data_IF_658374739912
#
_entry.id   IF_658374739912
#
_cell.length_a   1.000
_cell.length_b   1.000
_cell.length_c   1.000
_cell.angle_alpha   90.00
_cell.angle_beta   90.00
_cell.angle_gamma   90.00
#
_symmetry.space_group_name_H-M   'P 1'
#
loop_
_entity.id
_entity.type
_entity.pdbx_description
1 polymer ?
#
# COMPACT_ATOMS: atom_id res chain seq x y z
N UNK A 1 6.05 4.45 6.54
CA UNK A 1 4.56 4.68 6.96
C UNK A 1 4.33 3.97 8.35
N UNK A 2 4.71 2.43 8.53
CA UNK A 2 4.28 1.75 9.67
C UNK A 2 5.07 2.18 10.66
N UNK A 3 5.97 2.38 11.21
CA UNK A 3 6.32 3.02 12.67
C UNK A 3 5.66 4.30 13.11
N UNK A 4 5.72 5.00 11.94
CA UNK A 4 5.06 6.53 11.90
C UNK A 4 3.19 6.61 12.62
N UNK A 5 2.86 5.19 11.87
CA UNK A 5 1.15 5.06 12.41
C UNK A 5 1.55 4.67 13.72
N UNK A 6 2.55 4.01 14.85
CA UNK A 6 2.70 3.65 15.83
C UNK A 6 2.63 5.38 16.64
N UNK A 7 3.11 6.23 16.02
CA UNK A 7 4.08 7.36 16.65
C UNK A 7 5.52 7.33 16.93
N UNK A 8 5.27 6.50 16.48
CA UNK A 8 7.65 6.70 17.11
C UNK A 8 8.18 7.23 16.26
N UNK A 9 8.15 7.85 15.44
CA UNK A 9 9.16 8.83 14.32
C UNK A 9 9.32 9.75 15.27
N UNK A 10 8.26 10.48 16.33
CA UNK A 10 8.64 11.75 17.07
C UNK A 10 7.65 11.30 18.48
N UNK A 11 7.60 10.37 18.75
CA UNK A 11 7.43 10.21 20.29
C UNK A 11 5.44 10.35 20.09
N UNK A 12 4.87 9.64 21.19
CA UNK A 12 3.63 9.51 21.66
C UNK A 12 2.97 10.81 22.01
N UNK A 13 3.91 11.89 22.40
CA UNK A 13 3.22 12.98 22.81
C UNK A 13 3.48 13.92 21.95
N UNK A 14 3.57 13.53 20.67
CA UNK A 14 3.48 14.76 19.28
C UNK A 14 2.54 13.64 18.50
N UNK A 15 1.38 13.61 18.60
CA UNK A 15 0.24 12.67 17.82
C UNK A 15 0.28 13.84 16.09
N UNK A 16 0.12 14.82 16.03
CA UNK A 16 0.24 15.75 14.94
C UNK A 16 1.49 15.52 14.25
N UNK A 17 2.57 15.78 15.08
CA UNK A 17 4.33 15.66 13.86
C UNK A 17 4.46 14.39 13.42
N UNK A 18 3.81 13.32 13.76
CA UNK A 18 3.36 12.20 13.39
C UNK A 18 2.66 11.57 12.01
N UNK A 19 1.48 12.35 12.47
CA UNK A 19 0.75 13.16 11.37
C UNK A 19 1.01 13.73 10.14
N UNK A 20 1.33 14.60 9.62
CA UNK A 20 2.24 15.46 8.98
C UNK A 20 3.26 14.66 8.43
N UNK A 21 4.14 14.09 8.97
CA UNK A 21 5.27 13.29 8.62
C UNK A 21 4.99 11.96 8.15
N UNK A 22 3.90 11.26 8.27
CA UNK A 22 2.88 10.84 7.45
C UNK A 22 2.04 10.51 6.17
N UNK A 23 1.83 12.01 6.32
CA UNK A 23 1.44 12.49 5.00
C UNK A 23 2.64 12.39 4.03
N UNK A 24 3.45 12.82 4.57
CA UNK A 24 4.45 13.16 3.43
C UNK A 24 5.51 12.21 3.18
N UNK A 25 5.34 11.35 4.00
CA UNK A 25 6.40 9.69 3.80
C UNK A 25 5.24 9.40 3.01
N UNK A 26 3.96 9.20 2.44
CA UNK A 26 2.72 9.01 1.98
C UNK A 26 2.77 9.29 0.59
N UNK A 27 3.69 10.25 0.05
CA UNK A 27 3.77 10.71 -1.57
C UNK A 27 4.53 10.05 -1.99
N UNK A 28 5.68 9.47 -2.35
CA UNK A 28 5.95 8.52 -3.18
C UNK A 28 4.46 7.09 -3.34
N UNK A 29 3.90 6.99 -2.47
CA UNK A 29 3.51 5.50 -2.88
C UNK A 29 1.76 5.82 -4.09
N UNK A 30 1.50 7.54 -4.05
CA UNK A 30 0.52 7.62 -4.84
C UNK A 30 -0.93 7.50 -4.56
N UNK A 31 -1.16 7.32 -3.68
CA UNK A 31 -2.09 7.02 -3.20
C UNK A 31 -2.11 7.18 -1.52
N UNK A 32 -3.53 7.88 -0.73
CA UNK A 32 -3.75 8.63 0.05
C UNK A 32 -4.23 7.35 1.27
N UNK A 33 -2.77 7.04 1.93
CA UNK A 33 -3.33 5.49 2.68
C UNK A 33 -2.75 6.19 4.39
N UNK A 34 -1.56 7.34 4.36
CA UNK A 34 -0.88 7.42 6.07
C UNK A 34 -2.30 6.97 6.94
N UNK A 35 -3.22 7.74 6.89
CA UNK A 35 -4.75 8.04 7.97
C UNK A 35 -4.87 6.52 7.92
N UNK A 36 -5.40 6.26 6.97
CA UNK A 36 -6.21 4.85 7.08
C UNK A 36 -5.38 3.71 7.06
N UNK A 37 -4.22 3.67 6.77
CA UNK A 37 -3.21 2.88 7.15
C UNK A 37 -3.36 2.53 8.76
N UNK A 38 -2.96 3.61 9.39
CA UNK A 38 -3.01 3.89 10.86
C UNK A 38 -4.19 2.90 11.49
N UNK A 39 -5.28 3.63 11.01
CA UNK A 39 -6.68 3.39 11.78
C UNK A 39 -6.57 1.83 11.12
N UNK A 40 -6.62 0.90 10.60
CA UNK A 40 -6.86 -0.33 10.40
C UNK A 40 -5.70 -0.90 10.96
N UNK A 41 -4.29 -0.99 10.70
CA UNK A 41 -3.14 -1.46 11.24
C UNK A 41 -3.50 -1.43 13.00
N UNK A 42 -3.65 -0.31 13.80
CA UNK A 42 -3.00 0.02 15.20
C UNK A 42 -5.32 -1.33 15.69
N UNK A 43 -5.84 -1.39 14.62
CA UNK A 43 -6.75 -2.40 15.01
C UNK A 43 -6.62 -3.89 14.95
N UNK A 44 -5.49 -3.96 13.55
CA UNK A 44 -5.17 -5.14 13.42
C UNK A 44 -4.35 -6.04 14.68
N UNK A 45 -3.50 -4.70 15.13
CA UNK A 45 -2.50 -4.82 16.73
C UNK A 45 -3.44 -5.48 17.92
N UNK A 46 -4.36 -4.48 18.01
CA UNK A 46 -5.57 -4.47 18.82
C UNK A 46 -6.15 -6.09 18.79
N UNK A 47 -6.84 -6.43 17.69
CA UNK A 47 -7.84 -7.67 17.63
C UNK A 47 -6.78 -8.92 16.51
N UNK A 48 -5.61 -9.08 16.76
CA UNK A 48 -4.65 -9.50 15.78
C UNK A 48 -5.33 -11.53 15.35
N UNK A 49 -5.85 -11.53 14.79
CA UNK A 49 -6.44 -12.84 14.12
C UNK A 49 -8.05 -12.94 14.69
N UNK A 50 -8.41 -12.01 14.61
CA UNK A 50 -10.50 -11.08 14.43
C UNK A 50 -10.45 -11.80 13.05
N UNK A 51 -11.58 -12.41 13.17
CA UNK A 51 -12.02 -12.27 11.92
C UNK A 51 -13.04 -11.35 10.72
N UNK A 52 -13.61 -10.56 11.74
CA UNK A 52 -14.04 -9.25 10.87
C UNK A 52 -12.77 -7.99 11.67
N UNK A 53 -12.75 -8.02 12.54
CA UNK A 53 -11.87 -6.79 13.09
C UNK A 53 -10.30 -6.48 12.66
N UNK A 54 -9.72 -7.99 12.11
CA UNK A 54 -8.54 -7.95 11.75
C UNK A 54 -8.51 -8.13 10.01
N UNK A 55 -8.66 -6.51 9.59
CA UNK A 55 -8.67 -6.83 8.22
C UNK A 55 -7.63 -7.20 7.35
N UNK A 56 -6.28 -7.36 8.11
CA UNK A 56 -5.31 -8.04 7.27
C UNK A 56 -5.02 -8.90 7.12
N UNK A 57 -5.66 -10.22 7.59
CA UNK A 57 -6.07 -11.51 7.18
C UNK A 57 -6.83 -11.89 6.08
N UNK A 58 -6.79 -12.74 5.64
CA UNK A 58 -7.77 -13.32 4.48
C UNK A 58 -8.87 -13.54 4.97
N UNK A 59 -10.21 -13.14 4.24
CA UNK A 59 -11.36 -13.88 4.77
C UNK A 59 -11.88 -15.48 4.25
N UNK A 60 -12.31 -16.01 5.08
CA UNK A 60 -12.50 -17.63 4.63
C UNK A 60 -12.84 -18.11 3.33
N UNK A 61 -13.42 -17.38 2.62
CA UNK A 61 -13.51 -17.20 1.07
C UNK A 61 -12.47 -17.05 0.53
N UNK A 62 -11.13 -15.88 0.50
CA UNK A 62 -10.21 -16.14 0.00
C UNK A 62 -9.41 -17.49 0.92
N UNK A 63 -9.53 -18.00 1.76
CA UNK A 63 -8.31 -19.09 2.55
C UNK A 63 -9.34 -20.05 1.72
N UNK A 64 -10.10 -20.56 1.41
CA UNK A 64 -11.32 -21.66 0.82
C UNK A 64 -10.10 -21.45 -0.89
N UNK A 65 -10.47 -20.43 -1.18
CA UNK A 65 -10.04 -20.35 -2.63
C UNK A 65 -8.61 -20.42 -3.02
N UNK A 66 -7.96 -19.83 -2.26
CA UNK A 66 -6.07 -19.93 -2.48
C UNK A 66 -5.91 -20.78 -1.26
N UNK A 67 -6.09 -22.19 -1.36
CA UNK A 67 -5.47 -23.06 -0.47
C UNK A 67 -4.25 -24.30 -0.74
N UNK A 68 -4.31 -23.76 -2.21
CA UNK A 68 -3.29 -24.84 -3.12
C UNK A 68 -1.69 -24.24 -2.96
N UNK A 69 -1.20 -24.57 -3.41
CA UNK A 69 0.35 -23.66 -3.69
C UNK A 69 0.25 -22.71 -4.82
N UNK A 70 -0.15 -23.30 -6.08
CA UNK A 70 -0.03 -22.41 -7.05
C UNK A 70 -1.59 -21.25 -6.39
N UNK A 71 -2.69 -21.39 -6.24
CA UNK A 71 -3.21 -20.40 -5.41
C UNK A 71 -3.04 -19.39 -5.00
N UNK A 72 -2.00 -20.10 -3.47
CA UNK A 72 -1.44 -19.14 -2.71
C UNK A 72 -0.31 -18.05 -3.34
N UNK A 73 0.20 -18.71 -4.74
CA UNK A 73 1.23 -17.53 -5.14
C UNK A 73 0.14 -16.47 -6.34
N UNK A 74 -0.95 -16.94 -6.29
CA UNK A 74 -1.59 -15.83 -7.13
C UNK A 74 -2.49 -14.67 -5.96
N UNK A 75 -2.81 -15.41 -4.55
CA UNK A 75 -3.06 -14.83 -3.81
C UNK A 75 -1.53 -13.48 -3.56
N UNK A 76 -0.94 -14.22 -3.63
CA UNK A 76 0.13 -13.06 -3.56
C UNK A 76 0.57 -12.23 -3.98
N UNK A 77 0.04 -12.39 -5.39
CA UNK A 77 0.31 -11.66 -6.90
C UNK A 77 -0.74 -10.21 -6.20
N UNK A 78 -2.38 -10.39 -6.18
CA UNK A 78 -3.48 -10.22 -6.04
C UNK A 78 -2.85 -9.00 -4.21
N UNK A 79 -2.83 -9.16 -3.98
CA UNK A 79 -2.03 -9.42 -2.59
C UNK A 79 -2.38 -7.76 -2.10
N UNK A 80 -1.59 -7.05 -2.95
CA UNK A 80 -2.34 -5.02 -2.54
C UNK A 80 -3.56 -5.06 -3.23
N UNK A 81 -4.14 -5.40 -4.01
CA UNK A 81 -5.57 -5.19 -4.37
C UNK A 81 -6.58 -5.78 -3.35
N UNK A 82 -6.24 -7.07 -2.42
CA UNK A 82 -7.02 -7.04 -1.51
C UNK A 82 -6.62 -6.21 -0.33
N UNK A 83 -5.68 -6.17 0.17
CA UNK A 83 -5.39 -5.38 1.26
C UNK A 83 -5.93 -3.94 1.21
N UNK A 84 -6.25 -3.59 -0.25
CA UNK A 84 -6.53 -2.17 -0.25
C UNK A 84 -8.20 -1.81 -0.39
N UNK A 85 -8.60 -2.86 -0.85
CA UNK A 85 -10.19 -3.08 -0.80
C UNK A 85 -11.04 -3.98 0.49
N UNK A 86 -9.98 -4.86 0.74
CA UNK A 86 -10.65 -5.51 2.21
C UNK A 86 -11.36 -5.20 2.88
N UNK A 87 -10.58 -3.98 3.72
CA UNK A 87 -11.41 -3.29 4.70
C UNK A 87 -12.58 -2.69 4.24
N UNK A 88 -12.76 -2.28 3.12
CA UNK A 88 -13.89 -1.20 2.41
C UNK A 88 -15.29 -2.45 2.36
N UNK A 89 -14.97 -3.47 2.64
CA UNK A 89 -16.03 -4.17 2.17
C UNK A 89 -16.07 -5.12 3.58
N UNK A 90 -15.47 -5.71 4.39
CA UNK A 90 -15.68 -6.59 5.55
C UNK A 90 -15.66 -5.74 7.12
N UNK A 91 -14.96 -4.25 7.31
CA UNK A 91 -14.87 -3.76 8.22
C UNK A 91 -15.01 -2.22 7.74
N UNK A 92 -15.72 -1.98 7.27
CA UNK A 92 -15.95 -0.74 6.72
C UNK A 92 -16.25 0.70 7.62
N UNK A 93 -15.07 1.30 7.76
CA UNK A 93 -15.02 2.32 8.75
C UNK A 93 -15.27 3.51 7.95
N UNK A 94 -16.57 4.60 8.42
CA UNK A 94 -16.62 6.11 8.21
C UNK A 94 -15.20 6.93 7.86
N UNK A 95 -15.19 7.82 6.64
CA UNK A 95 -13.94 8.44 6.50
C UNK A 95 -13.82 9.40 7.83
N UNK A 96 -12.65 9.95 8.11
CA UNK A 96 -12.28 10.87 8.93
C UNK A 96 -11.68 12.27 8.07
N UNK A 97 -11.85 13.57 8.55
CA UNK A 97 -11.40 14.75 8.32
C UNK A 97 -10.01 14.37 7.62
N UNK A 98 -9.17 13.56 8.74
CA UNK A 98 -7.96 13.74 8.36
C UNK A 98 -7.46 12.86 7.57
N UNK A 99 -8.31 11.64 7.00
CA UNK A 99 -8.12 11.16 5.51
C UNK A 99 -8.55 12.50 4.49
N UNK A 100 -9.74 12.84 4.59
CA UNK A 100 -9.54 14.24 3.39
C UNK A 100 -8.61 14.60 3.80
N UNK A 101 -8.06 15.40 4.36
CA UNK A 101 -7.14 15.93 4.83
C UNK A 101 -5.53 15.31 3.86
N UNK A 102 -5.57 13.95 4.43
CA UNK A 102 -4.33 13.69 3.19
C UNK A 102 -5.05 13.24 2.07
N UNK A 103 -5.73 12.75 1.74
CA UNK A 103 -6.34 12.57 0.18
C UNK A 103 -6.75 14.10 -0.53
N UNK A 104 -6.12 15.44 0.03
CA UNK A 104 -6.09 16.83 -0.75
C UNK A 104 -4.74 16.68 -0.87
N UNK A 105 -4.01 16.41 0.37
CA UNK A 105 -2.58 16.74 -0.01
C UNK A 105 -2.10 15.56 -1.35
N UNK A 106 -2.19 14.81 -1.22
CA UNK A 106 -2.08 13.78 -1.82
C UNK A 106 -2.26 13.90 -3.21
N UNK A 107 -3.21 14.13 -3.46
CA UNK A 107 -4.28 14.76 -4.87
C UNK A 107 -3.30 15.93 -5.90
N UNK A 108 -3.35 16.85 -4.83
CA UNK A 108 -2.12 18.15 -5.14
C UNK A 108 -1.16 17.57 -5.44
N UNK A 109 -0.04 16.89 -4.54
CA UNK A 109 1.33 16.45 -5.06
C UNK A 109 1.48 15.21 -6.50
N UNK A 110 0.18 14.31 -6.24
CA UNK A 110 0.00 13.75 -7.74
C UNK A 110 0.17 14.75 -8.76
N UNK A 111 -1.34 15.91 -8.58
CA UNK A 111 -1.30 16.59 -9.97
C UNK A 111 -0.07 17.33 -10.20
N UNK A 112 0.85 17.44 -9.22
CA UNK A 112 1.88 18.50 -9.36
C UNK A 112 3.16 17.99 -10.21
N UNK A 113 3.69 16.40 -9.66
CA UNK A 113 3.96 15.81 -9.73
C UNK A 113 4.11 14.93 -11.66
N UNK A 114 2.58 15.28 -11.50
CA UNK A 114 1.98 14.88 -13.66
C UNK A 114 2.14 15.87 -14.07
N UNK A 115 1.78 17.22 -14.03
CA UNK A 115 2.18 18.21 -14.80
C UNK A 115 3.63 18.62 -14.87
N UNK A 116 4.41 18.36 -13.72
CA UNK A 116 5.97 18.85 -14.12
C UNK A 116 6.90 17.98 -14.52
N UNK A 117 6.33 16.30 -14.30
CA UNK A 117 7.42 15.09 -14.90
C UNK A 117 6.79 14.36 -15.78
N UNK A 118 5.21 14.62 -16.17
CA UNK A 118 4.49 13.93 -16.77
C UNK A 118 5.06 14.45 -18.85
N UNK A 119 6.46 14.05 -18.93
CA UNK A 119 7.16 14.26 -20.41
C UNK A 119 7.20 13.05 -21.17
N UNK A 120 6.86 12.89 -22.38
CA UNK A 120 6.55 11.57 -22.96
C UNK A 120 8.29 10.93 -22.74
N UNK A 121 9.50 11.56 -22.43
CA UNK A 121 10.73 11.02 -22.31
C UNK A 121 10.36 10.29 -20.60
N UNK A 122 10.01 11.34 -19.66
CA UNK A 122 9.85 10.31 -18.77
C UNK A 122 9.03 9.32 -18.43
N UNK A 123 7.96 8.82 -19.48
CA UNK A 123 7.19 7.45 -19.77
C UNK A 123 8.33 6.69 -20.25
N UNK A 124 9.06 7.12 -21.25
CA UNK A 124 10.27 6.51 -22.04
C UNK A 124 10.96 5.37 -21.11
N UNK A 125 11.48 6.74 -20.41
CA UNK A 125 12.33 6.24 -19.53
C UNK A 125 11.66 4.79 -18.21
N UNK A 126 10.61 4.85 -17.69
CA UNK A 126 9.53 3.91 -16.49
C UNK A 126 9.58 3.09 -17.79
N UNK A 127 8.89 3.20 -19.37
CA UNK A 127 8.78 1.72 -19.92
C UNK A 127 10.37 1.23 -19.87
N UNK A 128 11.32 1.86 -20.29
CA UNK A 128 12.36 0.91 -20.58
C UNK A 128 12.90 0.94 -19.11
N UNK A 129 12.77 1.08 -17.80
CA UNK A 129 13.67 0.58 -16.81
C UNK A 129 12.70 -0.69 -16.32
N UNK A 130 11.21 -0.60 -16.44
CA UNK A 130 10.69 -1.88 -16.94
C UNK A 130 10.65 -3.47 -17.37
N UNK A 131 11.05 -2.73 -18.43
CA UNK A 131 11.69 -3.27 -19.78
C UNK A 131 12.93 -4.18 -19.24
N UNK A 132 13.94 -3.36 -18.97
CA UNK A 132 15.21 -3.89 -18.76
C UNK A 132 15.26 -4.43 -17.16
N UNK A 133 14.39 -4.50 -16.40
CA UNK A 133 14.49 -5.17 -15.37
C UNK A 133 13.49 -6.60 -15.73
N UNK A 134 12.63 -6.88 -16.30
CA UNK A 134 11.81 -8.04 -16.84
C UNK A 134 13.33 -8.70 -18.07
N UNK A 135 13.48 -8.19 -18.87
CA UNK A 135 15.02 -8.62 -19.35
C UNK A 135 16.03 -9.19 -18.76
N UNK A 136 16.04 -8.46 -17.76
CA UNK A 136 17.59 -8.91 -16.85
C UNK A 136 16.94 -10.24 -16.18
N UNK A 137 15.54 -10.19 -15.56
CA UNK A 137 15.04 -11.75 -15.13
C UNK A 137 15.17 -12.95 -16.06
N UNK A 138 14.81 -12.57 -16.97
CA UNK A 138 14.53 -13.67 -18.48
C UNK A 138 16.23 -14.33 -18.34
N UNK A 139 17.03 -12.76 -18.56
CA UNK A 139 18.33 -13.12 -19.40
C UNK A 139 19.74 -14.09 -17.99
N UNK A 140 19.22 -13.78 -16.37
CA UNK A 140 19.97 -14.89 -15.59
C UNK A 140 18.85 -15.94 -15.84
N UNK A 141 17.83 -16.31 -16.18
CA UNK A 141 16.60 -17.42 -16.47
C UNK A 141 17.31 -18.30 -17.57
N UNK A 142 17.85 -18.16 -18.37
CA UNK A 142 18.44 -18.87 -19.63
C UNK A 142 19.93 -19.11 -19.52
N UNK A 143 20.80 -18.45 -18.51
CA UNK A 143 21.79 -18.64 -17.90
C UNK A 143 22.01 -19.66 -16.97
N UNK A 144 20.75 -19.84 -16.29
CA UNK A 144 21.21 -20.95 -15.27
C UNK A 144 20.83 -22.38 -15.87
N UNK A 145 20.07 -22.28 -17.18
CA UNK A 145 19.84 -23.36 -17.87
C UNK A 145 20.65 -23.92 -19.03
N UNK A 146 21.42 -23.14 -19.14
CA UNK A 146 23.06 -23.90 -20.31
C UNK A 146 23.65 -24.57 -19.39
#
# INVERSE_FOLDING_TARGET
>A
IHEIAHNLAFGHARPLHNRLFGFFANLPIGIPISISFKKYHLEHHRYQGDEIKDTDIPTYLEAKLFCTTFGKLIWVILQPFFYSFRPLITYPKPPTTMELVNTVIQLIFDAFVVYFFWSPTYLYYLKNLLTQTALNILREYEFKNK
#
